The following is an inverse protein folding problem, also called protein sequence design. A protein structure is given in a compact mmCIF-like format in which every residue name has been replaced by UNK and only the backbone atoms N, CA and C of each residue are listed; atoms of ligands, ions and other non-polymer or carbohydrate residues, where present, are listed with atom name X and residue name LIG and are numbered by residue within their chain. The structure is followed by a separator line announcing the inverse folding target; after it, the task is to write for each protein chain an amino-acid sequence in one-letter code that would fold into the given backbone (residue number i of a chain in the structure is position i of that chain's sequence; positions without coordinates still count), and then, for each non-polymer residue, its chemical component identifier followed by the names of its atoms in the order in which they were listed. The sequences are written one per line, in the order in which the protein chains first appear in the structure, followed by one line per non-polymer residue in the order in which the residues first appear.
data_IF_724108808244
#
_entry.id   IF_724108808244
#
_cell.length_a   1.000
_cell.length_b   1.000
_cell.length_c   1.000
_cell.angle_alpha   90.00
_cell.angle_beta   90.00
_cell.angle_gamma   90.00
#
_symmetry.space_group_name_H-M   'P 1'
#
loop_
_entity.id
_entity.type
_entity.pdbx_description
1 polymer ?
#
# COMPACT_ATOMS: atom_id res chain seq x y z
N UNK A 1 -7.48 30.48 -1.30
CA UNK A 1 -8.37 29.82 -1.61
C UNK A 1 -9.15 29.62 -0.64
N UNK A 2 -10.39 29.50 -0.82
CA UNK A 2 -11.99 29.73 -0.24
C UNK A 2 -12.04 28.08 0.09
N UNK A 3 -13.00 28.10 0.92
CA UNK A 3 -14.04 26.77 1.21
C UNK A 3 -14.61 26.68 -0.13
N UNK A 4 -14.85 27.28 -1.12
CA UNK A 4 -15.87 26.78 -2.48
C UNK A 4 -14.74 26.22 -3.15
N UNK A 5 -13.22 26.68 -3.11
CA UNK A 5 -12.48 25.65 -3.96
C UNK A 5 -11.97 24.26 -3.62
N UNK A 6 -12.25 24.16 -2.50
CA UNK A 6 -11.97 22.77 -1.40
C UNK A 6 -13.21 21.89 -1.74
N UNK A 7 -14.27 22.35 -1.92
CA UNK A 7 -15.30 21.32 -2.26
C UNK A 7 -15.70 21.29 -3.23
N UNK A 8 -14.78 22.23 -4.75
CA UNK A 8 -15.09 21.69 -5.91
C UNK A 8 -13.94 20.98 -6.31
N UNK A 9 -12.55 20.81 -5.64
CA UNK A 9 -11.94 19.69 -5.46
C UNK A 9 -12.12 18.96 -5.61
N UNK A 10 -12.85 18.78 -4.28
CA UNK A 10 -13.47 17.13 -3.25
C UNK A 10 -14.43 16.20 -4.56
N UNK A 11 -15.71 17.46 -5.32
CA UNK A 11 -16.11 17.22 -6.46
C UNK A 11 -15.66 16.49 -7.31
N UNK A 12 -14.33 17.47 -8.05
CA UNK A 12 -13.73 17.16 -8.70
C UNK A 12 -12.96 15.46 -8.99
N UNK A 13 -12.44 15.28 -7.97
CA UNK A 13 -11.62 13.80 -7.09
C UNK A 13 -12.55 12.81 -6.85
N UNK A 14 -14.02 13.15 -6.70
CA UNK A 14 -14.56 11.76 -6.51
C UNK A 14 -15.77 11.47 -7.46
N UNK A 15 -15.86 12.29 -8.73
CA UNK A 15 -16.09 11.89 -10.22
C UNK A 15 -15.54 10.55 -10.51
N UNK A 16 -16.68 9.99 -11.31
CA UNK A 16 -15.76 8.80 -11.77
C UNK A 16 -15.31 8.80 -12.70
N UNK A 17 -13.87 8.25 -13.07
CA UNK A 17 -12.48 8.17 -13.81
C UNK A 17 -13.11 8.30 -15.38
N UNK A 18 -12.84 9.37 -15.79
CA UNK A 18 -13.38 9.27 -17.52
C UNK A 18 -14.67 10.26 -17.42
N UNK A 19 -15.08 10.79 -16.30
CA UNK A 19 -16.18 11.86 -16.36
C UNK A 19 -15.37 13.27 -16.80
N UNK A 20 -16.07 13.87 -18.48
CA UNK A 20 -15.03 15.00 -18.85
C UNK A 20 -15.33 16.12 -17.92
N UNK A 21 -14.40 16.61 -17.96
CA UNK A 21 -14.48 18.15 -17.11
C UNK A 21 -14.01 19.36 -18.01
N UNK A 22 -14.30 20.50 -17.65
CA UNK A 22 -13.85 21.61 -18.55
C UNK A 22 -12.69 21.99 -18.27
N UNK A 23 -11.57 22.34 -18.55
CA UNK A 23 -10.14 22.77 -18.47
C UNK A 23 -10.59 24.08 -17.98
N UNK A 24 -10.08 24.42 -16.51
CA UNK A 24 -10.23 25.64 -15.80
C UNK A 24 -9.82 26.88 -16.86
N UNK A 25 -10.30 28.00 -16.64
CA UNK A 25 -9.71 29.46 -17.14
C UNK A 25 -8.45 29.75 -16.74
N UNK A 26 -7.33 30.46 -17.63
CA UNK A 26 -6.21 30.55 -17.27
C UNK A 26 -5.94 31.74 -15.75
N UNK A 27 -7.19 32.32 -15.86
CA UNK A 27 -6.98 32.83 -14.31
C UNK A 27 -7.88 32.60 -12.99
N UNK A 28 -8.33 31.29 -13.28
CA UNK A 28 -8.73 30.14 -12.30
C UNK A 28 -7.47 29.35 -11.83
N UNK A 29 -6.85 28.72 -13.00
CA UNK A 29 -6.06 27.85 -12.73
C UNK A 29 -5.29 27.35 -11.43
N UNK A 30 -4.56 28.42 -11.31
CA UNK A 30 -3.46 28.29 -9.89
C UNK A 30 -4.55 28.03 -8.75
N UNK A 31 -5.74 28.61 -8.82
CA UNK A 31 -6.64 28.54 -7.42
C UNK A 31 -7.16 26.87 -7.43
N UNK A 32 -7.55 26.31 -8.53
CA UNK A 32 -7.98 24.97 -8.93
C UNK A 32 -6.81 24.03 -8.68
N UNK A 33 -6.22 24.24 -9.53
CA UNK A 33 -4.93 23.30 -8.92
C UNK A 33 -4.16 22.98 -7.56
N UNK A 34 -3.88 24.55 -7.06
CA UNK A 34 -3.70 24.61 -5.51
C UNK A 34 -4.81 23.55 -4.58
N UNK A 35 -6.28 23.69 -5.32
CA UNK A 35 -7.21 23.18 -3.65
C UNK A 35 -7.45 21.69 -4.17
N UNK A 36 -6.98 21.27 -5.81
CA UNK A 36 -6.97 19.96 -5.72
C UNK A 36 -5.83 19.37 -5.27
N UNK A 37 -4.16 20.17 -5.35
CA UNK A 37 -2.81 19.57 -4.86
C UNK A 37 -3.61 19.56 -3.22
N UNK A 38 -3.78 20.33 -2.51
CA UNK A 38 -4.27 20.58 -1.66
C UNK A 38 -4.93 19.21 -0.64
N UNK A 39 -6.18 18.94 -1.44
CA UNK A 39 -6.96 17.52 -1.33
C UNK A 39 -6.84 16.66 -1.34
N UNK A 40 -5.99 16.64 -2.36
CA UNK A 40 -5.33 15.01 -3.18
C UNK A 40 -4.22 14.44 -1.68
N UNK A 41 -3.16 15.19 -1.17
CA UNK A 41 -2.23 15.46 -0.49
C UNK A 41 -3.13 14.84 1.32
N UNK A 42 -4.08 15.94 1.27
CA UNK A 42 -4.75 15.39 2.44
C UNK A 42 -5.37 14.34 2.66
N UNK A 43 -6.16 13.86 0.95
CA UNK A 43 -7.00 12.38 1.18
C UNK A 43 -5.67 11.54 1.41
N UNK A 44 -4.61 11.39 0.91
CA UNK A 44 -3.45 10.77 0.61
C UNK A 44 -3.46 9.76 -0.78
N UNK A 45 -4.41 10.61 -1.55
CA UNK A 45 -4.20 10.01 -2.95
C UNK A 45 -2.91 10.37 -4.03
N UNK A 46 -2.43 11.29 -3.29
CA UNK A 46 -1.48 11.98 -3.65
C UNK A 46 -0.38 12.47 -3.09
N UNK A 47 0.90 11.95 -3.37
CA UNK A 47 1.99 12.83 -2.24
C UNK A 47 2.47 13.70 -2.62
N UNK A 48 3.34 14.70 -1.37
CA UNK A 48 4.07 16.25 -1.51
C UNK A 48 4.40 16.25 -2.52
N UNK A 49 5.23 15.17 -2.61
CA UNK A 49 6.28 15.55 -3.88
C UNK A 49 6.13 15.32 -5.16
N UNK A 50 4.74 14.91 -5.58
CA UNK A 50 4.59 14.87 -7.14
C UNK A 50 3.38 16.26 -7.52
N UNK A 51 3.17 17.20 -6.71
CA UNK A 51 2.74 18.46 -6.68
C UNK A 51 3.69 19.23 -8.04
N UNK A 52 5.05 18.57 -8.10
CA UNK A 52 5.90 19.51 -9.35
C UNK A 52 5.26 19.21 -10.56
N UNK A 53 5.16 17.78 -10.59
CA UNK A 53 4.45 17.35 -11.76
C UNK A 53 3.25 16.73 -11.85
N UNK A 54 2.51 16.55 -11.31
CA UNK A 54 1.13 16.47 -11.19
C UNK A 54 0.04 17.77 -11.23
N UNK A 55 -0.59 17.97 -12.20
CA UNK A 55 -1.67 19.25 -12.71
C UNK A 55 -0.42 19.98 -12.99
N UNK A 56 0.59 19.90 -13.46
CA UNK A 56 1.98 20.66 -13.98
C UNK A 56 1.50 21.64 -14.97
N UNK A 57 0.53 21.20 -16.35
CA UNK A 57 0.21 22.01 -16.85
C UNK A 57 -1.44 21.71 -17.24
N UNK A 58 -1.76 22.87 -17.92
CA UNK A 58 -3.42 22.91 -17.99
C UNK A 58 -3.61 22.25 -19.00
N UNK A 59 -2.93 21.85 -19.95
CA UNK A 59 -3.44 20.95 -21.20
C UNK A 59 -3.82 19.44 -20.59
N UNK A 60 -2.55 19.17 -19.82
CA UNK A 60 -3.07 17.60 -18.75
C UNK A 60 -4.13 17.45 -18.14
N UNK A 61 -4.56 18.43 -17.58
CA UNK A 61 -5.86 18.14 -16.92
C UNK A 61 -6.66 16.98 -16.73
N UNK A 62 -7.47 17.14 -17.71
CA UNK A 62 -8.09 16.21 -17.88
C UNK A 62 -7.11 14.33 -17.22
N UNK A 63 -6.21 14.19 -17.71
CA UNK A 63 -5.07 13.53 -17.56
C UNK A 63 -4.81 12.78 -16.30
N UNK A 64 -4.63 14.06 -15.27
CA UNK A 64 -4.38 14.23 -14.35
C UNK A 64 -5.28 14.01 -13.18
N UNK A 65 -6.47 14.73 -13.51
CA UNK A 65 -7.75 14.47 -12.88
C UNK A 65 -7.86 13.31 -13.04
N UNK A 66 -7.63 12.51 -14.23
CA UNK A 66 -8.25 11.19 -13.87
C UNK A 66 -7.41 9.71 -13.28
N UNK A 67 -6.04 10.31 -13.60
CA UNK A 67 -5.05 9.72 -12.06
C UNK A 67 -5.39 10.26 -11.05
N UNK A 68 -5.99 10.72 -10.72
CA UNK A 68 -6.15 11.26 -9.37
C UNK A 68 -7.62 10.65 -8.98
N UNK A 69 -8.24 10.65 -9.52
CA UNK A 69 -9.86 10.24 -9.63
C UNK A 69 -9.59 8.18 -9.17
N UNK A 70 -8.69 8.13 -10.22
CA UNK A 70 -8.42 6.23 -9.69
C UNK A 70 -7.55 5.98 -8.71
N UNK A 71 -7.04 6.97 -8.30
CA UNK A 71 -6.35 6.67 -6.90
C UNK A 71 -7.38 6.70 -6.06
N UNK A 72 -8.07 7.83 -6.09
CA UNK A 72 -9.25 7.78 -5.10
C UNK A 72 -9.82 6.61 -5.05
N UNK A 73 -10.38 5.83 -5.97
CA UNK A 73 -11.22 5.14 -6.33
C UNK A 73 -10.50 3.36 -5.70
N UNK A 74 -9.03 3.67 -5.20
CA UNK A 74 -8.16 2.32 -5.48
C UNK A 74 -7.97 2.27 -3.77
N UNK A 75 -7.67 3.70 -3.11
CA UNK A 75 -7.38 3.93 -1.73
C UNK A 75 -8.59 4.19 -1.32
N UNK A 76 -10.16 4.32 -1.48
CA UNK A 76 -10.98 4.91 -0.57
C UNK A 76 -11.17 3.99 0.55
N UNK A 77 -10.84 2.90 0.62
CA UNK A 77 -11.07 2.01 1.64
C UNK A 77 -9.86 1.77 2.32
N UNK A 78 -8.96 2.01 1.43
CA UNK A 78 -7.33 1.77 2.15
C UNK A 78 -7.59 2.50 3.65
N UNK A 79 -6.35 1.62 4.80
CA UNK A 79 -5.89 2.83 5.72
C UNK A 79 -5.60 3.48 5.51
N UNK A 80 -5.52 4.74 6.00
CA UNK A 80 -4.98 5.75 6.34
C UNK A 80 -3.22 6.04 6.77
N UNK A 81 -2.04 6.69 6.13
CA UNK A 81 -0.72 6.38 6.57
C UNK A 81 -0.37 6.03 7.76
N UNK A 82 -1.12 6.89 8.68
CA UNK A 82 -1.29 6.64 10.05
C UNK A 82 -1.05 5.28 10.71
N UNK A 83 -1.90 4.73 10.19
CA UNK A 83 -2.16 3.25 10.66
C UNK A 83 -0.84 2.40 10.67
N UNK A 84 0.76 3.15 10.37
CA UNK A 84 1.46 2.52 9.90
C UNK A 84 2.29 2.36 11.38
N UNK A 85 1.96 2.86 12.14
CA UNK A 85 2.42 3.46 13.95
C UNK A 85 1.82 2.01 14.29
N UNK A 86 1.20 1.56 14.12
CA UNK A 86 0.64 -0.38 14.51
C UNK A 86 1.85 -1.20 14.34
N UNK A 87 2.42 -1.19 13.47
CA UNK A 87 3.49 -2.08 13.00
C UNK A 87 4.71 -1.98 13.17
N UNK A 88 5.17 -3.14 13.18
CA UNK A 88 6.76 -3.36 13.45
C UNK A 88 7.45 -2.47 12.83
N UNK A 89 8.55 -1.89 13.54
CA UNK A 89 9.77 -0.99 13.25
C UNK A 89 9.92 -1.72 11.40
N UNK A 90 10.93 -0.58 10.77
CA UNK A 90 11.38 -1.33 9.55
C UNK A 90 12.98 -2.00 9.51
N UNK A 91 13.49 -1.78 11.05
CA UNK A 91 14.67 -2.62 10.92
C UNK A 91 13.99 -4.11 11.92
N UNK A 92 13.16 -4.34 12.34
CA UNK A 92 12.39 -5.37 12.58
C UNK A 92 12.23 -6.14 11.39
N UNK A 93 11.47 -5.26 10.68
CA UNK A 93 10.69 -6.37 9.99
C UNK A 93 11.83 -7.07 8.51
N UNK A 94 12.88 -6.09 8.50
CA UNK A 94 13.77 -6.61 7.35
C UNK A 94 14.81 -7.83 8.09
N UNK A 95 14.89 -7.63 9.40
CA UNK A 95 15.22 -9.27 10.18
C UNK A 95 14.16 -10.04 9.84
N UNK A 96 12.76 -10.06 9.86
CA UNK A 96 11.80 -11.01 10.18
C UNK A 96 11.96 -11.55 8.80
N UNK A 97 12.07 -10.82 7.90
CA UNK A 97 11.70 -11.21 6.34
C UNK A 97 13.32 -11.71 5.53
N UNK A 98 14.29 -11.71 6.18
CA UNK A 98 15.78 -12.12 6.51
C UNK A 98 15.83 -13.53 6.83
N UNK A 99 14.71 -13.27 7.89
CA UNK A 99 14.54 -15.07 8.77
C UNK A 99 13.86 -16.22 7.65
N UNK A 100 12.24 -15.46 7.23
CA UNK A 100 12.02 -16.25 6.17
C UNK A 100 12.39 -16.90 5.46
N UNK A 101 13.38 -16.14 4.32
CA UNK A 101 13.96 -16.72 2.86
C UNK A 101 14.91 -17.61 3.81
N UNK A 102 15.57 -17.76 4.59
CA UNK A 102 16.83 -17.95 4.83
C UNK A 102 16.15 -19.54 5.11
N UNK A 103 15.06 -19.65 6.44
CA UNK A 103 14.45 -20.45 6.36
C UNK A 103 13.34 -21.33 5.18
N UNK A 104 12.83 -20.64 3.90
CA UNK A 104 12.76 -21.26 2.59
C UNK A 104 13.24 -22.10 2.11
N UNK A 105 14.64 -21.31 2.01
CA UNK A 105 15.60 -21.78 1.38
C UNK A 105 16.13 -22.94 2.23
N UNK A 106 16.42 -23.17 3.55
CA UNK A 106 16.73 -24.56 4.44
C UNK A 106 15.06 -25.53 4.24
N UNK A 107 14.32 -25.72 3.81
CA UNK A 107 13.37 -26.41 3.64
C UNK A 107 13.30 -26.69 2.03
N UNK A 108 13.75 -25.79 1.29
CA UNK A 108 13.98 -26.76 -0.12
C UNK A 108 14.98 -27.70 0.28
N UNK A 109 16.49 -27.06 0.79
CA UNK A 109 17.39 -27.84 0.97
C UNK A 109 17.00 -29.67 1.44
N UNK A 110 16.10 -29.28 2.23
CA UNK A 110 15.98 -30.54 2.99
C UNK A 110 14.86 -31.46 1.98
N UNK A 111 13.47 -30.69 1.35
CA UNK A 111 12.87 -31.69 0.55
C UNK A 111 13.73 -32.42 -0.87
N UNK A 112 15.14 -31.94 -0.86
CA UNK A 112 15.92 -32.52 -1.80
C UNK A 112 16.23 -33.90 -1.22
N UNK A 113 16.96 -34.03 0.14
CA UNK A 113 17.30 -35.21 0.46
C UNK A 113 16.38 -35.84 1.57
N UNK A 114 14.93 -35.46 1.48
CA UNK A 114 14.22 -36.57 2.73
C UNK A 114 12.34 -36.25 1.63
N UNK A 115 12.52 -37.15 0.53
CA UNK A 115 11.47 -37.57 -0.40
C UNK A 115 10.16 -37.73 0.18
N UNK A 116 10.45 -38.55 1.50
CA UNK A 116 9.24 -39.61 2.46
C UNK A 116 8.43 -37.96 2.83
N UNK A 117 9.01 -36.82 3.17
CA UNK A 117 8.19 -35.81 4.01
C UNK A 117 8.20 -34.59 2.90
N UNK A 118 7.90 -34.74 1.23
CA UNK A 118 7.50 -33.96 0.31
C UNK A 118 6.57 -33.24 0.64
N UNK A 119 5.42 -33.80 0.78
CA UNK A 119 4.12 -33.14 1.44
C UNK A 119 4.60 -32.20 2.24
N UNK A 120 5.18 -32.35 3.10
CA UNK A 120 5.15 -31.56 4.48
C UNK A 120 6.08 -30.03 4.30
N UNK A 121 7.02 -30.24 3.37
CA UNK A 121 7.98 -29.17 2.95
C UNK A 121 7.14 -29.03 1.77
N UNK A 122 6.35 -28.91 0.89
CA UNK A 122 5.68 -28.30 0.35
C UNK A 122 4.53 -27.09 0.81
N UNK A 123 3.42 -28.12 1.67
CA UNK A 123 3.04 -26.68 2.54
C UNK A 123 3.57 -25.83 3.69
N UNK A 124 5.00 -26.04 4.67
CA UNK A 124 5.61 -25.09 4.68
C UNK A 124 6.06 -24.54 4.10
N UNK A 125 6.79 -24.57 2.68
CA UNK A 125 7.28 -23.72 1.69
C UNK A 125 6.06 -22.99 1.22
N UNK A 126 4.83 -23.34 0.97
CA UNK A 126 4.09 -22.01 0.30
C UNK A 126 3.28 -21.44 1.51
N UNK A 127 3.16 -21.68 2.72
CA UNK A 127 2.90 -21.03 4.08
C UNK A 127 3.78 -19.97 3.88
N UNK A 128 5.33 -20.24 4.45
CA UNK A 128 6.53 -19.28 4.35
C UNK A 128 6.73 -18.09 3.30
N UNK A 129 5.82 -18.60 1.80
CA UNK A 129 5.39 -17.48 0.74
C UNK A 129 5.00 -16.74 0.74
N UNK A 130 3.45 -17.28 1.72
CA UNK A 130 2.64 -16.53 2.09
C UNK A 130 2.49 -15.51 3.06
N UNK A 131 3.07 -15.65 4.36
CA UNK A 131 3.78 -15.25 5.09
C UNK A 131 5.06 -13.82 5.07
N UNK A 132 5.90 -14.42 3.88
CA UNK A 132 6.72 -13.59 2.70
C UNK A 132 5.81 -12.29 2.57
N UNK A 133 5.22 -12.53 1.58
CA UNK A 133 4.54 -11.35 1.24
C UNK A 133 3.25 -10.36 2.31
N UNK A 134 2.97 -11.00 3.20
CA UNK A 134 2.47 -10.18 4.27
C UNK A 134 3.17 -9.08 5.03
N UNK A 135 4.55 -9.74 5.44
CA UNK A 135 5.60 -9.23 5.90
C UNK A 135 6.42 -8.00 4.92
N UNK A 136 6.09 -8.07 3.69
CA UNK A 136 6.56 -7.52 2.97
C UNK A 136 5.82 -6.15 2.30
N UNK A 137 4.39 -6.62 2.51
CA UNK A 137 3.38 -5.18 2.64
C UNK A 137 3.99 -4.28 3.54
N UNK A 138 4.72 -4.37 5.48
CA UNK A 138 4.38 -4.28 6.14
C UNK A 138 5.73 -3.24 6.12
N UNK A 139 7.10 -4.12 5.20
CA UNK A 139 7.72 -3.52 4.52
C UNK A 139 7.84 -2.12 3.69
N UNK A 140 7.01 -2.55 3.01
CA UNK A 140 6.47 -1.26 1.82
C UNK A 140 5.95 -0.25 2.43
N UNK A 141 4.82 -0.20 3.44
CA UNK A 141 4.65 0.79 4.51
C UNK A 141 5.25 1.21 5.37
N UNK A 142 6.27 1.10 5.26
CA UNK A 142 6.88 1.26 6.11
C UNK A 142 8.32 2.18 5.89
N UNK A 143 8.47 2.08 4.79
CA UNK A 143 9.55 2.39 3.60
C UNK A 143 8.82 3.92 3.26
N UNK A 144 9.67 4.96 3.88
CA UNK A 144 9.59 6.83 3.82
C UNK A 144 10.21 7.45 2.40
N UNK A 145 10.80 6.24 1.82
CA UNK A 145 11.23 6.46 0.19
C UNK A 145 10.06 6.25 -0.84
N UNK A 146 8.88 5.71 -0.59
CA UNK A 146 8.16 5.18 -1.49
C UNK A 146 6.84 6.52 -1.24
N UNK A 147 6.55 6.22 -2.33
CA UNK A 147 4.98 7.54 -2.12
C UNK A 147 3.69 7.41 -1.32
N UNK A 148 2.94 8.12 -1.08
CA UNK A 148 1.86 7.66 0.14
C UNK A 148 0.94 6.56 -0.49
N UNK A 149 0.41 6.90 -1.72
CA UNK A 149 -0.24 6.00 -2.57
C UNK A 149 0.42 4.53 -2.51
N UNK A 150 1.61 4.47 -2.84
CA UNK A 150 2.40 3.03 -2.60
C UNK A 150 2.29 2.15 -1.36
N UNK A 151 2.68 3.01 -0.17
CA UNK A 151 2.49 3.22 0.94
C UNK A 151 1.03 2.92 1.43
N UNK A 152 0.10 3.11 1.27
CA UNK A 152 -1.33 3.15 1.57
C UNK A 152 -2.01 1.70 0.43
N UNK A 153 -1.57 1.23 -0.40
CA UNK A 153 -2.03 0.63 -1.31
C UNK A 153 -1.30 -1.12 -0.39
N UNK A 154 0.02 -0.99 0.13
CA UNK A 154 0.48 -2.10 0.88
C UNK A 154 -0.52 -2.03 2.33
N UNK A 155 -0.54 -1.16 3.36
CA UNK A 155 -1.17 -1.40 4.03
C UNK A 155 -2.69 -2.11 3.93
N UNK A 156 -3.31 -1.77 2.25
CA UNK A 156 -4.84 -2.04 2.05
C UNK A 156 -4.34 -3.73 2.53
N UNK A 157 -4.07 -3.99 1.33
CA UNK A 157 -3.31 -5.44 0.97
C UNK A 157 -2.99 -6.31 1.98
N UNK A 158 -1.98 -5.76 2.87
CA UNK A 158 -1.54 -6.28 4.21
C UNK A 158 -3.41 -6.95 5.27
N UNK A 159 -4.12 -5.59 5.40
CA UNK A 159 -5.20 -5.80 6.10
C UNK A 159 -5.83 -6.82 5.50
N UNK A 160 -6.68 -6.61 3.82
CA UNK A 160 -6.71 -7.35 3.35
C UNK A 160 -6.68 -9.35 3.24
N UNK A 161 -5.14 -9.47 3.45
CA UNK A 161 -4.07 -10.74 3.95
C UNK A 161 -4.79 -11.06 5.42
N UNK A 162 -4.38 -10.06 6.16
CA UNK A 162 -4.63 -10.71 7.65
C UNK A 162 -5.75 -10.52 8.50
N UNK A 163 -6.69 -10.05 7.83
CA UNK A 163 -8.20 -9.48 8.29
C UNK A 163 -7.85 -8.14 8.59
N UNK A 164 -9.47 -7.56 9.02
CA UNK A 164 -9.63 -6.42 9.45
C UNK A 164 -9.16 -6.49 11.23
N UNK A 165 -9.26 -7.18 11.97
CA UNK A 165 -9.47 -7.64 13.57
C UNK A 165 -8.32 -7.61 13.72
N UNK A 166 -7.57 -8.40 12.86
CA UNK A 166 -5.80 -8.31 13.12
C UNK A 166 -4.83 -7.23 12.77
N UNK A 167 -5.49 -6.82 11.99
CA UNK A 167 -4.74 -5.36 11.65
C UNK A 167 -5.40 -4.37 12.16
N UNK A 168 -6.13 -4.20 12.81
CA UNK A 168 -6.51 -3.29 13.89
C UNK A 168 -6.35 -3.55 14.81
N UNK A 169 -6.00 -4.41 15.92
CA UNK A 169 -5.23 -4.67 16.67
C UNK A 169 -3.47 -4.84 16.77
N UNK A 170 -2.93 -4.70 15.67
CA UNK A 170 -1.48 -4.74 15.29
C UNK A 170 -1.12 -5.79 15.32
N UNK A 171 -1.80 -6.88 15.57
CA UNK A 171 -1.30 -8.31 15.35
C UNK A 171 -1.01 -9.02 14.37
N UNK A 172 0.40 -8.94 13.98
CA UNK A 172 0.86 -9.54 12.63
C UNK A 172 1.22 -10.77 13.02
N UNK A 173 0.91 -11.95 11.24
CA UNK A 173 1.05 -13.22 11.58
C UNK A 173 2.69 -13.83 11.95
N UNK A 174 2.63 -15.16 12.32
CA UNK A 174 4.08 -15.77 12.40
C UNK A 174 4.93 -15.15 10.64
N UNK A 175 6.23 -14.88 11.23
CA UNK A 175 7.13 -14.62 10.13
C UNK A 175 7.84 -16.40 8.94
N UNK A 176 7.43 -17.73 9.84
CA UNK A 176 7.71 -18.85 9.73
C UNK A 176 6.66 -19.16 10.02
N UNK A 177 5.98 -20.76 9.42
CA UNK A 177 5.07 -21.88 9.86
C UNK A 177 5.18 -22.54 11.01
N UNK A 178 4.68 -22.30 11.83
CA UNK A 178 5.54 -22.25 13.83
C UNK A 178 4.75 -23.80 13.64
N UNK A 179 3.49 -24.63 13.22
CA UNK A 179 3.61 -25.90 13.31
C UNK A 179 4.76 -26.82 12.75
N UNK A 180 5.30 -26.02 11.79
CA UNK A 180 6.57 -27.26 11.66
C UNK A 180 7.15 -27.53 12.24
N UNK A 181 8.02 -26.51 13.43
CA UNK A 181 8.74 -26.46 14.34
C UNK A 181 8.04 -28.07 15.49
N UNK A 182 6.54 -27.80 15.92
CA UNK A 182 5.91 -28.93 16.42
C UNK A 182 5.99 -30.05 15.75
N UNK A 183 5.86 -30.75 14.72
CA UNK A 183 5.88 -31.52 13.87
C UNK A 183 7.42 -32.24 13.91
N UNK A 184 8.63 -31.44 14.49
CA UNK A 184 9.86 -31.84 14.64
C UNK A 184 10.09 -32.24 15.53
N UNK A 185 9.23 -32.32 16.80
CA UNK A 185 9.83 -32.97 17.85
C UNK A 185 8.65 -34.08 18.16
#
# INVERSE_FOLDING_TARGET
MSATDLILAATLLTAPVGTPEQTPPEDRWPAVRDAVHKTAVAWEIMDARETRYVLSARDDFEVDLNLLRKRYCDLVDAPKLVACYRLPDRRTVNELIKFNRAYRKHLEERQMWEPDRADLFHAAIQETDRLYREWDAVRDAQCDFYYVTVRRAALKKLRDSIGEPAFTAGRMPSYVPEWHFAAAR
#
